data_IF_870609526301
#
_entry.id   IF_870609526301
#
_cell.length_a   1.000
_cell.length_b   1.000
_cell.length_c   1.000
_cell.angle_alpha   90.00
_cell.angle_beta   90.00
_cell.angle_gamma   90.00
#
_symmetry.space_group_name_H-M   'P 1'
#
loop_
_entity.id
_entity.type
_entity.pdbx_description
1 polymer ?
#
# COMPACT_ATOMS: atom_id res chain seq x y z
N UNK A 1 13.81 -20.85 -2.12
CA UNK A 1 15.48 -21.10 -2.11
C UNK A 1 16.37 -20.27 -1.75
N UNK A 2 16.53 -18.98 -2.99
CA UNK A 2 17.10 -17.94 -2.60
C UNK A 2 17.03 -17.44 -1.24
N UNK A 3 15.62 -17.39 -0.96
CA UNK A 3 15.25 -16.43 0.49
C UNK A 3 15.68 -17.50 1.56
N UNK A 4 15.74 -18.47 1.72
CA UNK A 4 15.93 -19.29 3.01
C UNK A 4 17.73 -19.05 2.75
N UNK A 5 18.00 -18.95 1.78
CA UNK A 5 20.01 -18.88 1.93
C UNK A 5 19.82 -17.50 2.01
N UNK A 6 19.61 -16.84 1.84
CA UNK A 6 19.24 -15.31 2.42
C UNK A 6 19.01 -14.55 3.86
N UNK A 7 18.19 -16.01 4.51
CA UNK A 7 17.97 -15.61 6.06
C UNK A 7 16.74 -14.73 5.81
N UNK A 8 16.04 -14.63 5.13
CA UNK A 8 14.21 -13.86 4.88
C UNK A 8 13.75 -14.80 5.47
N UNK A 9 13.65 -15.81 5.15
CA UNK A 9 12.46 -16.61 5.73
C UNK A 9 13.16 -17.72 6.38
N UNK A 10 12.40 -18.44 7.05
CA UNK A 10 12.74 -19.01 8.64
C UNK A 10 12.71 -21.07 7.60
N UNK A 11 12.84 -22.07 8.10
CA UNK A 11 13.10 -23.22 7.23
C UNK A 11 11.66 -23.91 7.57
N UNK A 12 11.00 -23.38 8.83
CA UNK A 12 9.70 -23.73 8.58
C UNK A 12 8.70 -22.75 7.53
N UNK A 13 9.16 -21.55 7.67
CA UNK A 13 8.23 -20.86 6.41
C UNK A 13 9.08 -21.27 5.10
N UNK A 14 10.12 -21.95 4.57
CA UNK A 14 10.70 -22.23 3.11
C UNK A 14 10.13 -23.23 3.10
N UNK A 15 9.53 -24.35 4.27
CA UNK A 15 8.88 -25.60 4.08
C UNK A 15 7.41 -25.17 3.35
N UNK A 16 6.57 -24.56 4.52
CA UNK A 16 5.47 -23.83 4.26
C UNK A 16 5.11 -23.50 2.62
N UNK A 17 6.19 -22.89 2.04
CA UNK A 17 6.36 -22.32 1.02
C UNK A 17 6.48 -23.11 -0.61
N UNK A 18 7.46 -24.10 0.14
CA UNK A 18 7.12 -25.37 -1.44
C UNK A 18 6.08 -25.72 -0.89
N UNK A 19 5.53 -26.21 0.11
CA UNK A 19 4.23 -26.94 -0.11
C UNK A 19 2.94 -26.42 -0.72
N UNK A 20 3.05 -25.14 -0.31
CA UNK A 20 1.99 -24.38 -1.87
C UNK A 20 2.28 -24.16 -2.93
N UNK A 21 3.66 -23.94 -3.15
CA UNK A 21 3.80 -24.10 -4.60
C UNK A 21 3.96 -25.40 -5.22
N UNK A 22 4.09 -26.62 -4.82
CA UNK A 22 3.85 -27.88 -5.26
C UNK A 22 2.45 -27.80 -5.24
N UNK A 23 1.34 -27.57 -3.94
CA UNK A 23 0.08 -27.69 -4.65
C UNK A 23 -1.12 -26.93 -5.68
N UNK A 24 0.10 -25.73 -5.79
CA UNK A 24 -0.19 -25.16 -6.71
C UNK A 24 -0.18 -25.76 -8.41
N UNK A 25 1.84 -26.04 -8.29
CA UNK A 25 1.74 -26.91 -9.74
C UNK A 25 1.07 -28.30 -9.37
N UNK A 26 0.39 -28.90 -8.45
CA UNK A 26 -0.22 -30.00 -9.15
C UNK A 26 -1.68 -29.98 -8.99
N UNK A 27 -2.34 -28.91 -9.00
CA UNK A 27 -3.54 -27.92 -9.18
C UNK A 27 -3.38 -27.96 -10.42
N UNK A 28 -3.03 -26.47 -10.77
CA UNK A 28 -2.41 -26.59 -12.17
C UNK A 28 -2.28 -27.90 -13.33
N UNK A 29 -1.28 -29.12 -12.67
CA UNK A 29 -1.37 -29.94 -13.76
C UNK A 29 -2.46 -30.91 -13.94
N UNK A 30 -3.38 -31.07 -12.69
CA UNK A 30 -4.34 -31.76 -12.97
C UNK A 30 -5.47 -30.39 -13.46
N UNK A 31 -5.87 -29.69 -13.23
CA UNK A 31 -6.66 -28.51 -14.17
C UNK A 31 -6.34 -28.33 -15.84
N UNK A 32 -5.17 -28.90 -16.15
CA UNK A 32 -4.24 -28.82 -17.40
C UNK A 32 -5.41 -30.15 -18.39
N UNK A 33 -5.17 -31.18 -17.57
CA UNK A 33 -6.45 -32.62 -17.76
C UNK A 33 -7.45 -32.33 -17.96
N UNK A 34 -8.38 -31.92 -17.04
CA UNK A 34 -9.27 -31.59 -16.75
C UNK A 34 -10.05 -30.72 -17.69
N UNK A 35 -9.44 -29.80 -18.11
CA UNK A 35 -9.25 -28.34 -19.15
C UNK A 35 -9.77 -29.07 -20.96
N UNK A 36 -8.87 -29.89 -20.77
CA UNK A 36 -8.97 -30.27 -22.06
C UNK A 36 -9.86 -31.44 -22.43
N UNK A 37 -10.45 -32.23 -21.36
CA UNK A 37 -11.44 -33.06 -21.76
C UNK A 37 -13.21 -32.29 -21.64
N UNK A 38 -12.87 -31.34 -21.01
CA UNK A 38 -14.28 -31.01 -20.67
C UNK A 38 -14.40 -29.88 -22.17
N UNK A 39 -13.37 -29.36 -22.78
CA UNK A 39 -13.41 -28.74 -24.14
C UNK A 39 -13.80 -29.71 -25.11
N UNK A 40 -13.19 -31.30 -25.12
CA UNK A 40 -13.60 -32.07 -25.59
C UNK A 40 -15.20 -32.43 -26.12
N UNK A 41 -15.85 -32.52 -25.01
CA UNK A 41 -17.35 -32.68 -24.35
C UNK A 41 -18.21 -32.12 -24.89
N UNK A 42 -17.55 -30.63 -24.51
CA UNK A 42 -18.27 -29.20 -25.03
C UNK A 42 -18.45 -29.12 -26.71
N UNK A 43 -17.63 -29.55 -27.09
CA UNK A 43 -17.21 -29.43 -28.54
C UNK A 43 -18.15 -30.72 -29.50
N UNK A 44 -18.52 -31.74 -28.49
CA UNK A 44 -19.01 -33.03 -28.94
C UNK A 44 -20.42 -33.12 -28.70
N UNK A 45 -20.70 -31.89 -27.86
CA UNK A 45 -22.08 -31.38 -27.27
C UNK A 45 -22.69 -30.42 -28.21
N UNK A 46 -22.27 -29.66 -28.37
CA UNK A 46 -22.09 -28.70 -29.45
C UNK A 46 -22.61 -29.35 -30.78
N UNK A 47 -21.77 -30.19 -31.68
CA UNK A 47 -21.75 -31.53 -32.63
C UNK A 47 -23.17 -31.90 -32.73
N UNK A 48 -23.16 -32.80 -31.64
CA UNK A 48 -24.16 -33.35 -31.67
C UNK A 48 -26.05 -33.04 -31.72
N UNK A 49 -25.71 -31.54 -30.81
CA UNK A 49 -27.51 -30.62 -31.06
C UNK A 49 -27.30 -29.72 -32.42
N UNK A 50 -26.13 -29.72 -33.00
CA UNK A 50 -26.50 -28.98 -34.43
C UNK A 50 -27.39 -30.50 -35.81
N UNK A 51 -26.65 -31.57 -35.41
CA UNK A 51 -27.16 -32.95 -35.96
C UNK A 51 -28.45 -33.14 -35.59
N UNK A 52 -28.76 -33.35 -34.55
CA UNK A 52 -30.14 -33.77 -33.49
C UNK A 52 -31.21 -32.12 -33.89
N UNK A 53 -30.80 -30.97 -34.32
CA UNK A 53 -31.74 -29.99 -35.03
C UNK A 53 -31.96 -30.30 -36.27
N UNK A 54 -31.20 -29.98 -37.00
CA UNK A 54 -30.95 -30.27 -38.43
C UNK A 54 -31.21 -31.42 -39.52
N UNK A 55 -30.93 -32.20 -38.12
CA UNK A 55 -31.61 -34.28 -38.98
C UNK A 55 -32.77 -34.26 -38.43
N UNK A 56 -33.22 -33.92 -37.36
CA UNK A 56 -34.26 -34.13 -37.13
C UNK A 56 -35.75 -32.98 -37.39
N UNK A 57 -34.96 -31.79 -37.94
CA UNK A 57 -35.96 -30.81 -38.97
C UNK A 57 -35.92 -31.68 -40.27
N UNK A 58 -34.98 -31.90 -40.94
CA UNK A 58 -34.84 -32.65 -42.25
C UNK A 58 -36.16 -34.04 -42.33
N UNK A 59 -36.10 -34.72 -41.23
CA UNK A 59 -36.63 -36.27 -41.17
C UNK A 59 -37.99 -35.62 -40.63
N UNK A 60 -38.44 -34.62 -39.67
CA UNK A 60 -39.74 -34.21 -39.46
C UNK A 60 -40.52 -33.08 -40.65
N UNK A 61 -39.91 -32.64 -41.90
CA UNK A 61 -40.58 -31.55 -42.71
C UNK A 61 -40.47 -32.83 -43.91
N UNK A 62 -39.38 -33.89 -44.58
CA UNK A 62 -39.36 -34.34 -45.69
C UNK A 62 -39.49 -36.25 -45.75
N UNK A 63 -39.83 -36.82 -44.13
CA UNK A 63 -40.51 -37.83 -43.89
C UNK A 63 -41.51 -37.89 -43.44
N UNK A 64 -41.99 -37.32 -42.19
CA UNK A 64 -43.39 -37.13 -41.46
C UNK A 64 -44.20 -35.93 -41.90
N UNK A 65 -44.01 -35.61 -43.00
CA UNK A 65 -44.88 -34.63 -43.81
C UNK A 65 -44.87 -33.00 -42.72
N UNK A 66 -44.34 -32.99 -41.18
CA UNK A 66 -44.57 -31.97 -40.67
C UNK A 66 -44.61 -30.52 -41.22
N UNK A 67 -45.55 -29.39 -40.79
CA UNK A 67 -45.41 -28.20 -40.97
C UNK A 67 -43.33 -27.63 -40.77
N UNK A 68 -43.11 -26.73 -41.84
CA UNK A 68 -41.96 -26.39 -41.21
C UNK A 68 -41.75 -25.73 -39.82
N UNK A 69 -42.84 -24.78 -40.01
CA UNK A 69 -42.36 -23.73 -37.98
C UNK A 69 -43.01 -25.18 -36.90
N UNK A 70 -43.57 -26.23 -37.20
CA UNK A 70 -43.69 -27.14 -36.19
C UNK A 70 -42.78 -28.29 -36.22
N UNK A 71 -41.92 -29.05 -37.00
CA UNK A 71 -40.59 -29.35 -36.97
C UNK A 71 -39.52 -28.60 -36.41
N UNK A 72 -39.76 -27.48 -36.56
CA UNK A 72 -38.50 -26.57 -35.46
C UNK A 72 -38.70 -26.47 -34.60
N UNK A 73 -39.92 -26.43 -33.79
CA UNK A 73 -40.04 -26.26 -32.51
C UNK A 73 -40.10 -27.53 -31.82
N UNK A 74 -40.62 -28.90 -32.59
CA UNK A 74 -40.80 -30.17 -31.85
C UNK A 74 -38.96 -30.81 -31.53
N UNK A 75 -38.28 -30.58 -33.02
CA UNK A 75 -37.03 -31.21 -32.99
C UNK A 75 -35.90 -30.51 -32.15
N UNK A 76 -36.03 -29.01 -32.13
CA UNK A 76 -35.02 -27.45 -31.11
C UNK A 76 -35.55 -28.08 -29.87
N UNK A 77 -36.95 -28.18 -29.33
CA UNK A 77 -37.35 -28.73 -28.05
C UNK A 77 -36.76 -29.67 -27.09
N UNK A 78 -36.88 -30.96 -28.30
CA UNK A 78 -36.37 -32.66 -27.72
C UNK A 78 -34.80 -32.51 -27.89
N UNK A 79 -33.73 -31.20 -28.88
CA UNK A 79 -32.42 -31.41 -28.55
C UNK A 79 -32.38 -30.73 -27.60
N UNK A 80 -32.61 -29.63 -26.90
CA UNK A 80 -32.25 -28.98 -25.67
C UNK A 80 -32.69 -29.91 -24.64
N UNK A 81 -34.00 -30.65 -24.59
CA UNK A 81 -33.70 -31.56 -23.82
C UNK A 81 -32.99 -32.55 -23.25
N UNK A 82 -32.53 -33.12 -24.53
CA UNK A 82 -32.10 -34.21 -24.46
C UNK A 82 -30.08 -33.33 -24.16
N UNK A 83 -30.00 -32.19 -24.44
CA UNK A 83 -28.35 -31.62 -24.38
C UNK A 83 -28.52 -31.72 -22.13
N UNK A 84 -29.70 -30.86 -21.81
CA UNK A 84 -30.25 -30.84 -20.12
C UNK A 84 -29.65 -32.05 -19.97
N UNK A 85 -30.39 -33.11 -20.37
CA UNK A 85 -30.60 -34.44 -19.49
C UNK A 85 -28.68 -35.50 -19.64
N UNK A 86 -27.96 -34.75 -20.56
CA UNK A 86 -26.75 -35.56 -21.04
C UNK A 86 -25.89 -34.60 -20.06
N UNK A 87 -25.35 -32.81 -20.29
CA UNK A 87 -25.27 -32.31 -19.68
C UNK A 87 -24.97 -32.37 -17.93
N UNK A 88 -26.49 -31.66 -17.55
CA UNK A 88 -26.23 -32.02 -15.96
C UNK A 88 -25.70 -33.31 -15.60
N UNK A 89 -25.84 -34.34 -15.46
CA UNK A 89 -25.26 -35.42 -14.80
C UNK A 89 -23.47 -35.48 -15.17
N UNK A 90 -23.26 -35.40 -16.56
CA UNK A 90 -21.78 -35.02 -17.29
C UNK A 90 -20.91 -34.43 -16.20
N UNK A 91 -21.25 -32.65 -15.60
CA UNK A 91 -21.10 -31.89 -14.84
C UNK A 91 -20.72 -32.75 -13.62
N UNK A 92 -21.66 -33.23 -12.96
CA UNK A 92 -21.92 -33.50 -11.61
C UNK A 92 -20.70 -34.78 -11.48
N UNK A 93 -20.86 -35.34 -11.97
CA UNK A 93 -19.65 -36.77 -12.20
C UNK A 93 -18.19 -36.14 -12.23
N UNK A 94 -18.16 -35.21 -13.50
CA UNK A 94 -16.72 -34.92 -14.00
C UNK A 94 -16.79 -34.09 -12.46
N UNK A 95 -17.03 -33.07 -11.93
CA UNK A 95 -16.97 -32.47 -10.70
C UNK A 95 -16.69 -32.82 -9.32
N UNK A 96 -17.58 -33.87 -9.09
CA UNK A 96 -17.49 -35.28 -8.19
C UNK A 96 -15.90 -36.24 -7.95
N UNK A 97 -15.69 -36.09 -9.47
CA UNK A 97 -14.30 -36.57 -9.55
C UNK A 97 -13.08 -36.50 -9.34
N UNK A 98 -13.43 -34.94 -9.79
CA UNK A 98 -11.98 -33.71 -9.74
C UNK A 98 -11.81 -33.50 -8.11
N UNK A 99 -12.86 -33.68 -7.34
CA UNK A 99 -13.07 -33.62 -6.33
C UNK A 99 -12.66 -34.83 -5.18
N UNK A 100 -12.82 -36.32 -6.18
CA UNK A 100 -12.13 -37.19 -5.26
C UNK A 100 -10.38 -37.24 -5.44
N UNK A 101 -10.01 -36.84 -6.94
CA UNK A 101 -8.99 -37.25 -7.21
C UNK A 101 -8.09 -35.46 -6.22
N UNK A 102 -8.47 -34.43 -5.95
CA UNK A 102 -7.64 -33.15 -5.51
C UNK A 102 -7.60 -33.77 -4.42
N UNK A 103 -8.00 -34.80 -3.56
CA UNK A 103 -8.23 -35.44 -2.46
C UNK A 103 -6.71 -35.89 -1.78
N UNK A 104 -6.01 -36.61 -3.06
CA UNK A 104 -5.11 -37.19 -2.94
C UNK A 104 -3.61 -36.23 -2.62
N UNK A 105 -3.66 -35.03 -2.80
CA UNK A 105 -3.09 -34.16 -2.39
C UNK A 105 -2.68 -33.04 -1.51
N UNK A 106 -4.15 -33.24 -0.46
CA UNK A 106 -4.32 -32.45 0.49
C UNK A 106 -4.46 -33.51 1.89
N UNK A 107 -3.56 -33.05 2.79
CA UNK A 107 -3.95 -33.76 4.49
C UNK A 107 -5.65 -33.37 4.95
N UNK A 108 -6.26 -32.59 4.90
CA UNK A 108 -7.76 -31.87 5.17
C UNK A 108 -8.98 -32.16 4.20
N UNK A 109 -10.26 -32.04 5.09
CA UNK A 109 -11.56 -32.61 3.76
C UNK A 109 -11.45 -31.91 3.46
N UNK A 110 -10.74 -31.27 2.47
CA UNK A 110 -11.26 -29.99 0.71
C UNK A 110 -12.18 -30.07 0.42
N UNK A 111 -13.02 -31.84 0.75
CA UNK A 111 -14.27 -31.47 -0.13
C UNK A 111 -15.38 -30.59 0.99
N UNK A 112 -15.27 -30.61 2.45
CA UNK A 112 -15.98 -29.98 3.54
C UNK A 112 -15.59 -28.23 3.24
N UNK A 113 -14.29 -27.95 3.00
CA UNK A 113 -14.01 -26.68 3.23
C UNK A 113 -14.64 -26.18 1.78
N UNK A 114 -15.12 -26.49 0.63
CA UNK A 114 -15.27 -25.99 -0.16
C UNK A 114 -16.93 -26.22 -0.51
N UNK A 115 -17.61 -27.15 0.28
CA UNK A 115 -18.92 -26.78 0.69
C UNK A 115 -18.90 -25.42 1.47
N UNK A 116 -18.16 -25.56 2.55
CA UNK A 116 -18.52 -23.97 3.31
C UNK A 116 -17.97 -23.06 2.83
N UNK A 117 -17.06 -22.74 1.82
CA UNK A 117 -16.77 -21.80 1.47
C UNK A 117 -17.90 -21.40 0.27
N UNK A 118 -18.59 -22.44 -0.28
CA UNK A 118 -19.75 -22.72 -1.32
C UNK A 118 -21.12 -21.90 -0.74
N UNK A 119 -21.26 -22.21 0.15
CA UNK A 119 -22.84 -22.11 1.76
C UNK A 119 -22.36 -20.37 2.04
N UNK A 120 -21.31 -19.79 2.35
CA UNK A 120 -20.76 -18.88 3.11
C UNK A 120 -20.55 -17.49 1.94
N UNK A 121 -21.27 -17.51 1.13
CA UNK A 121 -21.45 -16.51 0.49
C UNK A 121 -22.91 -16.25 -0.20
N UNK A 122 -22.71 -14.95 0.76
CA UNK A 122 -24.84 -14.60 0.78
C UNK A 122 -24.95 -13.91 -0.32
N UNK A 123 -24.18 -13.43 -0.85
CA UNK A 123 -24.49 -12.37 -2.16
C UNK A 123 -25.17 -13.73 -3.16
N UNK A 124 -24.53 -14.41 -3.55
CA UNK A 124 -24.92 -15.97 -4.29
C UNK A 124 -26.28 -16.38 -4.48
N UNK A 125 -26.71 -16.64 -2.42
CA UNK A 125 -27.97 -17.11 -2.62
C UNK A 125 -28.88 -15.85 -2.79
N UNK A 126 -28.74 -14.39 -2.59
CA UNK A 126 -29.58 -13.76 -2.37
C UNK A 126 -30.31 -13.65 -3.76
N UNK A 127 -29.03 -13.52 -4.67
CA UNK A 127 -29.32 -13.20 -6.31
C UNK A 127 -29.87 -14.84 -6.84
N UNK A 128 -29.55 -15.89 -6.65
CA UNK A 128 -30.28 -17.33 -6.59
C UNK A 128 -31.32 -17.13 -6.31
N UNK A 129 -31.85 -16.19 -4.73
CA UNK A 129 -33.64 -16.33 -4.35
C UNK A 129 -34.17 -15.43 -5.54
N UNK A 130 -33.82 -14.23 -6.22
CA UNK A 130 -33.87 -13.20 -6.70
C UNK A 130 -34.67 -13.55 -8.11
N UNK A 131 -34.10 -14.37 -8.64
CA UNK A 131 -33.90 -15.29 -10.16
C UNK A 131 -34.78 -16.19 -9.65
N UNK A 132 -34.85 -16.71 -8.67
CA UNK A 132 -36.04 -17.90 -8.60
C UNK A 132 -37.30 -17.87 -8.25
N UNK A 133 -37.61 -16.51 -7.73
CA UNK A 133 -38.81 -15.98 -7.99
C UNK A 133 -39.37 -15.52 -9.03
N UNK A 134 -38.16 -14.83 -9.79
CA UNK A 134 -38.62 -14.19 -10.94
C UNK A 134 -39.12 -15.60 -12.13
N UNK A 135 -38.25 -16.49 -12.38
CA UNK A 135 -38.53 -17.85 -12.63
C UNK A 135 -40.17 -18.57 -12.56
N UNK A 136 -40.79 -18.41 -10.87
CA UNK A 136 -41.57 -18.80 -10.31
C UNK A 136 -42.82 -18.17 -10.80
N UNK A 137 -42.67 -17.11 -11.86
CA UNK A 137 -43.72 -16.00 -12.07
C UNK A 137 -43.66 -16.38 -13.34
N UNK A 138 -42.69 -16.85 -14.18
CA UNK A 138 -43.13 -17.12 -15.43
C UNK A 138 -44.30 -18.30 -16.01
N UNK A 139 -45.09 -17.96 -16.61
CA UNK A 139 -46.18 -19.15 -16.86
C UNK A 139 -45.66 -20.33 -17.81
N UNK A 140 -46.01 -21.43 -17.46
CA UNK A 140 -45.70 -22.78 -17.96
C UNK A 140 -44.08 -23.37 -16.92
N UNK A 141 -44.25 -22.64 -16.53
CA UNK A 141 -42.86 -23.44 -15.43
C UNK A 141 -43.99 -23.76 -14.05
N UNK A 142 -42.97 -24.96 -13.34
CA UNK A 142 -43.72 -25.24 -12.38
C UNK A 142 -43.84 -24.16 -10.79
N UNK A 143 -44.70 -23.22 -10.57
CA UNK A 143 -44.56 -22.49 -9.60
C UNK A 143 -44.00 -22.97 -8.22
N UNK A 144 -44.80 -23.66 -7.76
CA UNK A 144 -44.65 -24.52 -6.49
C UNK A 144 -42.82 -25.06 -5.85
N UNK A 145 -42.10 -25.76 -6.55
CA UNK A 145 -40.70 -25.83 -6.50
C UNK A 145 -40.04 -24.56 -6.43
N UNK A 146 -40.56 -23.65 -7.93
CA UNK A 146 -39.44 -22.18 -7.66
C UNK A 146 -39.47 -21.04 -6.73
N UNK A 147 -40.96 -21.15 -5.95
CA UNK A 147 -40.85 -20.44 -5.09
C UNK A 147 -40.39 -20.71 -3.24
N UNK A 148 -40.71 -22.42 -3.89
CA UNK A 148 -39.87 -23.00 -2.15
C UNK A 148 -38.74 -23.17 -2.16
N UNK A 149 -37.69 -23.19 -3.55
CA UNK A 149 -35.98 -22.73 -3.66
C UNK A 149 -35.85 -21.47 -3.36
N UNK A 150 -36.84 -20.61 -4.16
CA UNK A 150 -36.32 -19.22 -3.71
C UNK A 150 -36.29 -18.54 -2.09
N UNK A 151 -37.31 -19.04 -1.70
CA UNK A 151 -37.97 -18.80 0.17
C UNK A 151 -36.52 -19.69 0.68
N UNK A 152 -35.94 -20.71 0.60
CA UNK A 152 -35.12 -21.26 1.21
C UNK A 152 -33.72 -20.60 1.09
N UNK A 153 -33.38 -20.29 -0.27
CA UNK A 153 -32.01 -19.60 -0.64
C UNK A 153 -32.05 -18.58 -0.49
N UNK A 154 -33.41 -17.10 0.33
CA UNK A 154 -33.01 -16.19 0.64
C UNK A 154 -33.05 -16.12 1.91
N UNK A 155 -33.46 -17.18 2.54
CA UNK A 155 -33.39 -17.78 4.19
C UNK A 155 -31.80 -17.80 4.06
N UNK A 156 -31.33 -18.41 3.62
CA UNK A 156 -29.59 -18.98 3.87
C UNK A 156 -29.23 -17.65 3.60
N UNK A 157 -29.41 -17.10 2.72
CA UNK A 157 -28.37 -15.83 1.88
C UNK A 157 -29.07 -14.62 3.23
N UNK A 158 -30.21 -14.58 4.27
CA UNK A 158 -30.11 -13.58 4.52
C UNK A 158 -29.27 -13.75 6.21
N UNK A 159 -29.39 -15.38 6.56
CA UNK A 159 -28.77 -15.27 7.77
C UNK A 159 -27.10 -15.26 7.65
N UNK A 160 -26.62 -15.44 6.49
CA UNK A 160 -25.08 -15.26 6.56
C UNK A 160 -24.76 -14.12 6.13
N UNK A 161 -25.47 -13.23 5.46
CA UNK A 161 -25.47 -11.15 5.52
C UNK A 161 -25.58 -11.04 7.08
N UNK A 162 -26.32 -11.59 7.93
CA UNK A 162 -26.31 -11.11 9.50
C UNK A 162 -25.39 -11.17 9.60
N UNK A 163 -24.73 -12.42 9.79
CA UNK A 163 -23.27 -13.24 10.37
C UNK A 163 -22.04 -12.42 10.19
N UNK A 164 -21.75 -12.14 8.53
CA UNK A 164 -21.10 -11.46 7.84
C UNK A 164 -21.00 -10.00 8.83
N UNK A 165 -21.82 -9.27 8.71
CA UNK A 165 -21.77 -7.58 9.31
C UNK A 165 -21.85 -8.08 10.67
N UNK A 166 -22.23 -9.22 11.54
CA UNK A 166 -21.76 -9.00 13.00
C UNK A 166 -20.57 -9.17 13.05
N UNK A 167 -20.00 -10.10 12.40
CA UNK A 167 -18.41 -10.36 12.21
C UNK A 167 -17.56 -9.25 12.00
N UNK A 168 -18.23 -8.05 10.86
CA UNK A 168 -17.05 -7.08 10.44
C UNK A 168 -17.82 -6.09 11.88
N UNK A 169 -18.77 -5.78 12.58
CA UNK A 169 -18.74 -5.10 13.26
C UNK A 169 -18.26 -5.16 14.43
N UNK A 170 -17.95 -6.72 14.82
CA UNK A 170 -17.08 -6.79 16.01
C UNK A 170 -15.83 -6.86 16.08
N UNK A 171 -15.16 -6.51 14.73
CA UNK A 171 -13.94 -6.61 14.09
C UNK A 171 -14.11 -5.12 14.30
N UNK A 172 -14.62 -4.04 13.93
CA UNK A 172 -14.32 -2.80 13.75
C UNK A 172 -14.96 -2.29 15.36
N UNK A 173 -15.25 -2.87 15.78
CA UNK A 173 -14.93 -2.53 17.56
C UNK A 173 -13.82 -2.92 18.31
N UNK A 174 -13.49 -3.93 17.89
CA UNK A 174 -12.14 -4.54 18.37
C UNK A 174 -10.88 -3.61 17.82
N UNK A 175 -11.23 -3.22 16.80
CA UNK A 175 -9.78 -1.71 15.70
C UNK A 175 -10.15 -0.88 16.92
N UNK A 176 -11.35 0.10 17.16
CA UNK A 176 -12.01 1.32 18.27
C UNK A 176 -11.74 1.21 19.32
N UNK A 177 -11.90 -0.34 19.95
CA UNK A 177 -11.29 -0.58 21.27
C UNK A 177 -9.71 -0.45 21.20
N UNK A 178 -9.10 -1.18 20.71
CA UNK A 178 -7.22 -1.00 20.52
C UNK A 178 -6.57 0.03 20.51
N UNK A 179 -7.91 1.22 19.54
CA UNK A 179 -7.41 2.27 19.61
C UNK A 179 -7.85 3.70 20.85
N UNK A 180 -8.34 2.52 21.27
CA UNK A 180 -9.00 3.93 22.90
C UNK A 180 -8.51 3.40 23.98
N UNK A 181 -7.74 2.07 24.33
CA UNK A 181 -7.40 1.42 25.62
C UNK A 181 -5.76 2.44 25.56
N UNK A 182 -5.95 3.10 27.17
CA UNK A 182 -4.85 3.70 27.61
C UNK A 182 -3.46 2.41 28.01
N UNK A 183 -2.72 2.40 26.69
CA UNK A 183 -1.72 1.67 26.77
C UNK A 183 -1.41 1.44 28.27
N UNK A 184 -1.00 0.42 28.62
CA UNK A 184 -0.45 0.34 29.73
C UNK A 184 1.22 0.26 29.44
N UNK A 185 1.71 1.36 30.46
CA UNK A 185 3.39 2.09 30.44
C UNK A 185 4.11 0.26 30.26
N UNK A 186 4.59 0.15 29.12
CA UNK A 186 5.76 -0.97 28.74
C UNK A 186 6.64 -0.11 28.62
N UNK A 187 7.90 0.02 29.63
CA UNK A 187 9.09 0.63 29.87
C UNK A 187 10.25 -0.01 28.93
N UNK A 188 9.45 -0.71 27.51
CA UNK A 188 9.96 -0.81 26.36
C UNK A 188 10.05 -0.20 24.98
N UNK A 189 9.30 0.80 24.88
CA UNK A 189 9.36 1.43 23.86
C UNK A 189 10.46 2.41 24.09
N UNK A 190 11.49 1.76 23.57
CA UNK A 190 12.66 2.49 23.04
C UNK A 190 12.48 2.83 21.50
N UNK A 191 11.50 4.07 21.71
CA UNK A 191 11.05 4.90 20.90
C UNK A 191 12.14 4.75 19.63
N UNK A 192 11.92 3.85 18.09
CA UNK A 192 12.70 4.57 17.10
C UNK A 192 13.49 5.86 16.88
N UNK A 193 14.83 6.33 17.70
CA UNK A 193 15.31 7.24 17.61
C UNK A 193 14.82 8.54 16.13
N UNK A 194 14.49 9.64 16.02
CA UNK A 194 14.20 10.07 15.43
C UNK A 194 16.16 10.48 14.50
N UNK A 195 15.64 10.37 13.09
CA UNK A 195 16.77 10.58 11.90
C UNK A 195 17.00 12.20 12.05
N UNK A 196 16.49 12.85 12.57
CA UNK A 196 16.57 14.24 12.78
C UNK A 196 15.51 14.95 13.67
N UNK A 197 16.29 15.52 14.67
CA UNK A 197 15.63 16.36 15.47
C UNK A 197 16.30 17.95 15.44
N UNK A 198 14.94 19.02 15.93
CA UNK A 198 15.38 20.15 16.49
C UNK A 198 14.72 19.87 17.78
N UNK A 199 15.60 20.68 18.67
CA UNK A 199 15.54 20.56 20.24
C UNK A 199 15.66 22.52 20.09
N UNK A 200 14.96 22.96 20.94
CA UNK A 200 14.80 24.11 21.71
C UNK A 200 14.06 24.64 22.64
N UNK A 201 15.14 25.56 23.38
CA UNK A 201 15.11 26.59 24.05
C UNK A 201 13.27 27.37 24.08
N UNK A 202 12.58 27.43 25.59
CA UNK A 202 11.17 28.12 25.75
C UNK A 202 11.30 29.28 25.14
N UNK A 203 12.29 30.27 25.33
CA UNK A 203 12.06 31.46 24.34
C UNK A 203 11.55 31.23 22.82
N UNK A 204 12.22 30.02 22.61
CA UNK A 204 11.84 29.77 20.83
C UNK A 204 11.59 28.76 20.22
N UNK A 205 10.10 28.33 20.91
CA UNK A 205 8.75 27.72 20.86
C UNK A 205 7.79 28.76 19.98
N UNK A 206 7.60 30.12 20.16
CA UNK A 206 7.09 30.73 19.19
C UNK A 206 7.55 30.60 17.70
N UNK A 207 8.71 30.31 17.51
CA UNK A 207 9.36 30.22 16.11
C UNK A 207 9.09 29.14 15.32
N UNK A 208 8.31 27.76 16.23
CA UNK A 208 8.27 26.67 15.82
C UNK A 208 6.69 26.09 15.75
N UNK A 209 5.50 26.88 16.49
CA UNK A 209 4.36 26.44 16.92
C UNK A 209 3.54 27.20 15.39
N UNK A 210 2.62 26.19 15.16
CA UNK A 210 1.72 26.30 13.76
C UNK A 210 0.74 27.25 14.21
N UNK A 211 0.34 27.41 15.64
CA UNK A 211 -0.77 28.47 16.05
C UNK A 211 -0.17 29.76 15.83
N UNK A 212 0.92 30.02 16.09
CA UNK A 212 2.08 31.18 16.47
C UNK A 212 2.59 31.88 15.09
N UNK A 213 1.97 31.22 13.55
CA UNK A 213 2.34 31.62 12.80
C UNK A 213 3.78 31.50 12.06
N UNK A 214 3.85 30.21 12.23
CA UNK A 214 5.18 29.17 12.61
C UNK A 214 5.96 29.11 11.50
N UNK A 215 6.58 30.48 10.59
CA UNK A 215 7.35 30.54 9.81
C UNK A 215 8.52 29.56 9.44
N UNK A 216 9.37 29.43 10.65
CA UNK A 216 10.06 28.26 10.68
C UNK A 216 10.28 26.64 10.25
N UNK A 217 8.73 26.41 10.44
CA UNK A 217 8.08 25.29 9.97
C UNK A 217 7.77 25.28 8.03
N UNK A 218 7.40 26.47 7.86
CA UNK A 218 7.33 26.46 6.39
C UNK A 218 8.86 26.75 5.94
N UNK A 219 9.81 27.07 6.06
CA UNK A 219 10.95 27.61 5.95
C UNK A 219 11.83 26.02 5.52
N UNK A 220 11.62 25.57 6.66
CA UNK A 220 12.13 23.98 6.83
C UNK A 220 11.73 22.85 5.67
N UNK A 221 10.28 22.74 5.64
CA UNK A 221 9.34 21.96 4.65
C UNK A 221 9.93 23.00 3.41
N UNK A 222 10.52 24.03 2.83
CA UNK A 222 11.01 24.93 1.79
C UNK A 222 12.61 24.19 1.49
N UNK A 223 13.36 23.92 2.88
CA UNK A 223 14.85 23.36 2.69
C UNK A 223 14.76 22.03 2.11
N UNK A 224 13.76 21.49 2.90
CA UNK A 224 14.13 19.81 2.13
C UNK A 224 13.66 19.38 0.59
N UNK A 225 12.52 20.66 0.19
CA UNK A 225 12.34 20.78 -1.06
C UNK A 225 12.88 21.18 -1.98
N UNK A 226 14.00 21.91 -2.04
CA UNK A 226 15.14 22.54 -1.87
C UNK A 226 16.68 21.37 -2.01
N UNK A 227 16.73 20.26 -1.38
CA UNK A 227 17.75 19.38 -1.07
C UNK A 227 17.27 18.30 -1.86
N UNK A 228 15.74 18.08 -2.28
CA UNK A 228 15.64 17.08 -3.20
C UNK A 228 15.59 17.22 -4.55
N UNK A 229 15.60 18.91 -5.07
CA UNK A 229 16.02 18.98 -6.14
C UNK A 229 17.60 19.35 -6.42
N UNK A 230 18.32 20.06 -5.20
CA UNK A 230 19.64 20.10 -5.83
C UNK A 230 20.63 18.84 -5.45
N UNK A 231 20.26 18.20 -4.46
CA UNK A 231 21.01 16.95 -4.13
C UNK A 231 20.83 15.75 -4.56
N UNK A 232 19.06 15.62 -5.28
CA UNK A 232 18.47 14.47 -5.18
C UNK A 232 18.43 13.01 -4.25
N UNK A 233 18.49 13.73 -3.02
CA UNK A 233 18.10 12.69 -2.21
C UNK A 233 16.75 13.25 -1.06
N UNK A 234 16.03 12.50 -0.71
CA UNK A 234 14.65 13.37 0.11
C UNK A 234 15.68 12.95 1.36
N UNK A 235 15.03 14.50 2.00
CA UNK A 235 15.69 14.65 3.77
C UNK A 235 14.61 13.99 4.14
N UNK A 236 14.95 13.33 5.54
CA UNK A 236 14.50 13.14 6.68
C UNK A 236 13.44 14.10 7.04
N UNK A 237 12.05 13.80 7.93
CA UNK A 237 11.27 14.80 8.52
C UNK A 237 12.41 14.96 9.78
N UNK A 238 12.23 17.08 9.97
CA UNK A 238 12.53 17.54 11.34
C UNK A 238 11.81 17.10 12.45
N UNK A 239 11.98 16.53 13.56
CA UNK A 239 10.89 16.49 14.63
C UNK A 239 11.55 17.69 15.45
N UNK A 240 10.59 18.48 16.07
CA UNK A 240 10.64 19.40 16.80
C UNK A 240 10.59 19.19 18.22
N UNK A 241 11.28 19.46 19.42
CA UNK A 241 11.20 19.13 20.64
C UNK A 241 11.33 20.05 21.77
N UNK A 242 10.93 20.14 22.65
CA UNK A 242 11.13 21.48 23.52
C UNK A 242 12.09 21.07 24.43
N UNK A 243 13.63 21.25 24.87
CA UNK A 243 14.56 20.85 25.78
C UNK A 243 14.47 21.74 27.08
N UNK A 244 13.88 21.79 28.02
CA UNK A 244 14.47 22.26 29.34
C UNK A 244 15.54 22.30 29.90
N UNK A 245 16.29 21.61 29.10
CA UNK A 245 17.68 21.58 29.85
C UNK A 245 19.10 22.94 28.93
N UNK A 246 18.17 22.88 27.67
CA UNK A 246 18.82 23.73 26.89
C UNK A 246 18.23 25.39 27.47
N UNK A 247 19.38 26.39 27.39
CA UNK A 247 19.34 27.78 27.66
C UNK A 247 17.76 28.26 27.09
N UNK A 248 17.13 29.02 27.31
CA UNK A 248 15.85 29.50 26.84
C UNK A 248 16.20 30.14 25.58
N UNK A 249 16.96 30.75 25.00
CA UNK A 249 17.34 30.79 23.81
C UNK A 249 18.41 29.91 23.03
N UNK A 250 18.86 29.29 22.81
CA UNK A 250 19.51 27.88 22.48
C UNK A 250 18.74 27.42 21.92
N UNK A 251 19.04 26.31 20.48
CA UNK A 251 18.68 25.50 20.43
C UNK A 251 19.86 24.13 19.55
N UNK A 252 19.06 23.04 19.54
CA UNK A 252 20.07 21.79 19.45
C UNK A 252 19.73 21.48 17.70
N UNK A 253 20.56 20.59 16.89
CA UNK A 253 20.10 19.72 15.66
C UNK A 253 20.77 18.74 16.41
N UNK A 254 19.97 17.41 16.33
CA UNK A 254 20.29 16.57 16.54
C UNK A 254 20.24 15.39 15.40
N UNK A 255 21.14 14.84 15.46
CA UNK A 255 20.94 13.40 14.18
C UNK A 255 20.73 12.33 14.81
N UNK A 256 20.25 11.06 15.01
CA UNK A 256 20.19 10.32 15.22
C UNK A 256 20.00 10.38 17.16
N UNK A 257 19.72 10.85 17.34
CA UNK A 257 19.79 11.35 18.68
C UNK A 257 21.21 11.82 19.74
N UNK A 258 22.30 12.10 18.56
CA UNK A 258 23.22 12.89 18.41
C UNK A 258 23.65 14.35 18.55
N UNK A 259 23.77 15.22 19.52
CA UNK A 259 23.55 16.64 18.85
C UNK A 259 24.69 16.87 18.27
N UNK A 260 24.65 17.15 16.93
CA UNK A 260 25.70 17.31 15.37
C UNK A 260 25.91 19.20 15.79
N UNK A 261 24.96 19.99 16.09
CA UNK A 261 25.27 21.51 15.94
C UNK A 261 24.59 22.21 17.16
N UNK A 262 24.59 23.14 17.51
CA UNK A 262 23.97 23.90 18.62
C UNK A 262 24.22 25.61 18.04
N UNK A 263 22.95 26.60 18.65
CA UNK A 263 23.26 27.82 18.10
C UNK A 263 22.19 28.46 19.23
N UNK A 264 22.55 29.98 19.42
CA UNK A 264 21.82 30.59 20.34
C UNK A 264 21.02 31.80 19.18
N UNK A 265 20.01 32.02 19.69
CA UNK A 265 19.29 33.51 18.96
C UNK A 265 18.75 34.04 20.38
N UNK A 266 18.62 35.11 19.66
CA UNK A 266 17.76 36.21 20.35
C UNK A 266 16.37 36.60 19.97
N UNK A 267 15.73 36.30 20.43
CA UNK A 267 13.80 36.77 19.85
C UNK A 267 13.70 37.89 19.93
N UNK A 268 13.27 38.46 18.74
CA UNK A 268 12.64 39.72 18.64
C UNK A 268 13.80 40.44 17.99
N UNK A 269 15.06 40.28 18.23
CA UNK A 269 16.34 40.49 17.27
C UNK A 269 16.96 40.25 16.11
N UNK A 270 17.17 41.06 15.06
CA UNK A 270 18.00 40.69 13.57
C UNK A 270 19.71 40.72 13.87
N UNK A 271 20.20 39.78 13.24
CA UNK A 271 21.39 39.25 13.22
C UNK A 271 21.88 39.97 11.75
N UNK A 272 22.95 40.86 12.38
CA UNK A 272 23.82 41.64 11.50
C UNK A 272 25.04 41.15 11.29
N UNK A 273 25.38 40.03 9.97
CA UNK A 273 26.71 39.51 9.71
C UNK A 273 27.46 40.74 9.14
N UNK A 274 29.07 40.48 9.48
CA UNK A 274 29.75 41.11 8.73
C UNK A 274 30.78 40.13 7.34
N UNK A 275 30.34 40.62 6.50
CA UNK A 275 31.04 39.60 4.94
C UNK A 275 33.00 40.06 5.05
N UNK A 276 33.12 40.59 5.80
CA UNK A 276 34.20 41.31 5.92
C UNK A 276 34.73 42.38 5.32
N UNK A 277 33.73 43.42 4.55
CA UNK A 277 33.37 45.11 3.86
C UNK A 277 32.84 45.61 4.38
N UNK A 278 32.47 45.82 5.70
CA UNK A 278 31.80 46.88 6.78
C UNK A 278 32.66 48.27 6.41
N UNK A 279 31.87 49.39 6.41
CA UNK A 279 32.31 50.59 6.31
C UNK A 279 32.78 51.22 7.66
N UNK A 280 31.58 50.81 8.69
CA UNK A 280 31.22 51.14 10.39
C UNK A 280 31.20 50.02 11.28
N UNK A 281 31.46 50.20 12.20
CA UNK A 281 30.62 49.68 13.43
C UNK A 281 29.68 49.54 13.56
N UNK A 282 28.58 49.21 13.93
CA UNK A 282 27.32 49.32 14.63
C UNK A 282 27.23 48.83 15.88
N UNK A 283 26.06 49.35 17.03
CA UNK A 283 26.10 49.04 18.06
C UNK A 283 25.04 48.07 18.53
N UNK A 284 25.14 46.85 19.33
CA UNK A 284 24.75 46.31 19.70
C UNK A 284 25.41 45.05 20.65
N UNK A 285 24.74 43.73 20.49
CA UNK A 285 25.40 42.48 21.30
C UNK A 285 26.10 41.76 20.00
N UNK A 286 27.60 41.90 20.44
CA UNK A 286 28.61 41.06 19.67
C UNK A 286 28.79 39.59 19.78
N UNK A 287 28.60 38.91 18.66
CA UNK A 287 28.29 37.45 19.19
C UNK A 287 28.98 36.91 17.60
N UNK A 288 28.94 35.43 17.28
CA UNK A 288 28.98 34.71 15.92
C UNK A 288 27.71 34.22 15.15
N UNK A 289 27.34 34.17 13.94
CA UNK A 289 26.84 33.18 13.50
C UNK A 289 26.68 31.68 13.54
N UNK A 290 25.99 31.14 13.74
CA UNK A 290 26.37 29.57 14.22
C UNK A 290 26.70 28.46 12.98
N UNK A 291 26.07 28.88 12.37
CA UNK A 291 26.58 28.21 10.40
C UNK A 291 27.78 28.09 10.21
N UNK A 292 28.77 29.48 10.32
CA UNK A 292 29.76 29.59 9.38
C UNK A 292 31.07 30.64 10.14
N UNK A 293 30.38 30.62 11.75
CA UNK A 293 31.67 31.42 12.56
C UNK A 293 31.44 33.04 12.04
N UNK A 294 31.09 33.21 11.15
CA UNK A 294 31.00 34.37 10.81
C UNK A 294 30.97 35.89 12.07
N UNK A 295 31.64 36.46 11.97
CA UNK A 295 31.21 37.86 13.39
C UNK A 295 30.13 38.54 12.84
N UNK A 296 29.22 38.53 14.00
CA UNK A 296 27.62 39.37 13.71
C UNK A 296 27.57 40.16 15.14
N UNK A 297 26.25 40.83 14.95
CA UNK A 297 25.88 41.57 15.93
C UNK A 297 24.58 41.46 15.91
N UNK A 298 23.87 41.16 17.16
CA UNK A 298 22.70 41.25 17.03
C UNK A 298 22.08 43.18 17.79
N UNK A 299 21.05 43.27 16.56
CA UNK A 299 20.97 44.37 16.73
C UNK A 299 18.88 44.48 16.68
N UNK A 300 18.48 45.78 16.98
CA UNK A 300 17.16 45.79 17.02
C UNK A 300 16.91 45.91 15.95
N UNK A 301 15.30 45.78 15.89
CA UNK A 301 14.50 46.14 14.07
C UNK A 301 14.81 47.21 13.32
N UNK A 302 14.83 48.84 14.13
CA UNK A 302 14.50 49.43 13.96
C UNK A 302 16.56 49.83 13.24
N UNK A 303 17.38 49.50 13.45
CA UNK A 303 19.00 49.66 13.44
C UNK A 303 19.28 49.11 11.93
N UNK A 304 18.27 48.04 11.49
CA UNK A 304 17.85 47.13 10.32
C UNK A 304 18.49 48.46 9.03
N UNK A 305 18.31 49.42 8.73
CA UNK A 305 18.30 50.16 7.66
C UNK A 305 19.84 50.93 7.96
N UNK A 306 19.80 51.29 9.18
CA UNK A 306 21.14 51.76 9.20
C UNK A 306 22.48 50.41 9.26
N UNK A 307 22.48 49.12 9.64
CA UNK A 307 23.30 48.25 9.22
C UNK A 307 23.67 47.72 8.09
N UNK A 308 22.49 47.39 7.54
CA UNK A 308 22.90 47.68 5.89
C UNK A 308 23.18 48.51 5.05
N UNK A 309 23.31 49.85 5.27
CA UNK A 309 23.71 51.04 4.72
C UNK A 309 25.20 51.12 5.22
N UNK A 310 25.31 50.81 6.41
CA UNK A 310 27.19 50.38 7.32
C UNK A 310 27.48 48.89 6.40
N UNK A 311 27.18 48.30 5.61
CA UNK A 311 27.80 46.97 4.56
C UNK A 311 27.77 45.34 5.10
N UNK A 312 26.26 45.34 6.22
CA UNK A 312 26.27 44.37 7.18
C UNK A 312 25.18 43.25 6.36
N UNK A 313 25.18 42.11 6.22
CA UNK A 313 24.03 41.17 5.77
C UNK A 313 22.98 40.56 6.89
N UNK A 314 21.78 41.87 6.95
CA UNK A 314 20.85 41.55 8.36
C UNK A 314 19.94 40.55 7.99
N UNK A 315 19.79 39.48 8.63
CA UNK A 315 18.49 38.50 8.42
C UNK A 315 17.83 38.03 9.59
N UNK A 316 16.38 37.70 9.91
CA UNK A 316 15.69 37.37 11.38
C UNK A 316 16.19 36.09 11.86
N UNK A 317 15.81 35.94 12.99
CA UNK A 317 16.03 34.62 13.68
C UNK A 317 15.83 33.48 12.87
N UNK A 318 14.53 33.49 12.29
CA UNK A 318 14.42 32.26 11.36
C UNK A 318 15.06 31.67 10.56
N UNK A 319 15.48 32.80 9.72
CA UNK A 319 16.57 32.77 8.78
C UNK A 319 17.64 31.89 9.39
N UNK A 320 18.26 32.46 10.16
CA UNK A 320 19.35 31.91 10.99
C UNK A 320 19.17 30.47 11.49
N UNK A 321 18.39 30.36 11.94
CA UNK A 321 18.33 28.44 12.03
C UNK A 321 18.00 28.08 11.16
N UNK A 322 17.20 28.61 9.93
CA UNK A 322 17.03 27.70 8.17
C UNK A 322 18.41 27.32 8.23
N UNK A 323 18.94 28.17 7.94
CA UNK A 323 20.20 28.39 7.24
C UNK A 323 20.93 27.53 8.12
N UNK A 324 21.22 27.10 9.28
CA UNK A 324 22.14 27.02 10.22
C UNK A 324 21.70 24.86 10.18
N UNK A 325 20.19 25.03 10.11
CA UNK A 325 19.46 23.33 9.46
C UNK A 325 20.21 22.59 8.12
N UNK A 326 20.59 24.01 7.32
CA UNK A 326 20.07 23.36 6.12
C UNK A 326 21.57 23.25 5.34
N UNK A 327 22.59 23.92 6.45
CA UNK A 327 24.44 23.82 6.12
C UNK A 327 24.81 22.43 7.16
N UNK A 328 23.78 22.39 8.20
CA UNK A 328 23.97 21.23 8.80
C UNK A 328 23.72 19.58 7.98
N UNK A 329 22.43 19.64 7.43
CA UNK A 329 21.74 18.64 6.43
C UNK A 329 22.97 18.50 5.59
N UNK A 330 23.39 19.64 4.75
CA UNK A 330 24.48 19.31 3.83
C UNK A 330 26.03 18.41 3.92
N UNK A 331 26.49 19.06 5.56
CA UNK A 331 27.56 18.37 6.02
C UNK A 331 27.02 17.04 6.07
N UNK A 332 25.92 16.57 6.70
CA UNK A 332 25.56 15.08 7.11
C UNK A 332 24.85 14.24 6.12
N UNK A 333 24.82 15.37 4.91
CA UNK A 333 24.21 14.01 3.47
C UNK A 333 24.17 12.80 3.61
N UNK A 334 25.46 12.36 3.96
CA UNK A 334 26.21 10.80 3.55
C UNK A 334 25.53 9.91 4.68
N UNK A 335 25.31 10.41 6.28
CA UNK A 335 25.06 9.81 7.10
C UNK A 335 23.21 9.82 7.22
N UNK A 336 22.32 10.88 6.75
CA UNK A 336 21.51 10.31 6.65
C UNK A 336 20.85 10.18 5.21
N UNK A 337 21.29 9.70 4.42
CA UNK A 337 21.11 9.02 3.34
C UNK A 337 21.14 7.40 3.63
N UNK A 338 20.07 6.85 4.37
CA UNK A 338 19.98 5.36 5.05
C UNK A 338 19.65 4.57 3.39
N UNK A 339 19.35 3.05 4.20
CA UNK A 339 18.82 1.98 3.51
C UNK A 339 17.76 2.46 2.85
N UNK A 340 16.61 2.77 3.61
CA UNK A 340 15.59 3.11 3.56
C UNK A 340 15.30 4.37 2.70
N UNK A 341 16.31 5.32 3.04
CA UNK A 341 15.82 6.38 2.10
C UNK A 341 16.05 6.20 0.64
N UNK A 342 17.34 5.14 0.49
CA UNK A 342 18.14 5.22 -0.80
C UNK A 342 16.90 3.98 -1.65
N UNK A 343 16.35 3.31 -0.75
CA UNK A 343 15.43 2.40 -1.59
C UNK A 343 13.95 3.25 -2.15
N UNK A 344 13.77 4.44 -0.97
CA UNK A 344 12.58 5.01 -1.85
C UNK A 344 13.16 5.92 -2.92
N UNK A 345 14.23 6.54 -3.21
CA UNK A 345 14.47 6.90 -4.17
C UNK A 345 14.75 6.10 -5.34
N UNK A 346 15.11 4.83 -5.49
CA UNK A 346 15.25 3.92 -6.45
C UNK A 346 13.32 3.70 -6.88
N UNK A 347 12.54 3.34 -6.01
CA UNK A 347 11.57 3.09 -6.33
C UNK A 347 10.74 3.86 -6.78
N UNK A 348 11.01 5.65 -6.77
CA UNK A 348 11.00 6.60 -7.16
C UNK A 348 11.13 6.85 -8.73
N UNK A 349 12.39 6.42 -8.88
CA UNK A 349 13.26 6.57 -10.12
C UNK A 349 12.73 5.46 -11.32
N UNK A 350 12.18 3.74 -10.39
CA UNK A 350 11.51 2.66 -11.03
C UNK A 350 10.64 3.27 -11.98
N UNK A 351 9.42 3.77 -11.23
CA UNK A 351 8.27 4.55 -11.79
C UNK A 351 8.82 5.19 -13.26
N UNK A 352 9.41 5.85 -13.72
CA UNK A 352 9.84 6.31 -15.14
C UNK A 352 11.29 5.45 -15.63
N UNK A 353 12.03 4.87 -14.66
CA UNK A 353 13.25 3.89 -15.32
C UNK A 353 13.41 2.74 -15.40
N UNK A 354 12.35 2.19 -15.54
CA UNK A 354 12.36 0.55 -14.95
C UNK A 354 12.90 -0.33 -15.29
N UNK A 355 13.67 -0.29 -16.47
CA UNK A 355 14.73 -1.01 -16.63
C UNK A 355 15.83 -1.18 -16.85
N UNK A 356 16.39 0.12 -16.44
CA UNK A 356 17.48 0.40 -15.99
C UNK A 356 18.28 0.14 -14.67
N UNK A 357 16.71 0.10 -13.84
CA UNK A 357 16.51 -0.29 -12.46
C UNK A 357 16.86 -1.73 -12.35
N UNK A 358 15.79 -2.79 -13.12
CA UNK A 358 16.02 -4.24 -13.13
C UNK A 358 17.08 -5.04 -13.86
N UNK A 359 17.99 -4.18 -14.16
CA UNK A 359 19.22 -4.66 -14.98
C UNK A 359 20.26 -4.53 -13.89
N UNK A 360 20.38 -3.46 -13.46
CA UNK A 360 21.36 -2.98 -12.33
C UNK A 360 21.31 -3.98 -10.88
N UNK A 361 19.86 -3.48 -10.42
CA UNK A 361 19.41 -4.16 -9.00
C UNK A 361 18.40 -5.48 -8.82
N UNK A 362 18.92 -6.41 -8.29
CA UNK A 362 20.02 -6.90 -7.37
C UNK A 362 21.18 -7.01 -8.53
N UNK A 363 21.10 -7.20 -9.60
CA UNK A 363 22.03 -8.69 -10.34
C UNK A 363 23.72 -7.85 -10.68
N UNK A 364 23.73 -6.83 -11.07
CA UNK A 364 24.93 -6.04 -11.22
C UNK A 364 25.23 -5.41 -9.77
N UNK A 365 24.66 -5.06 -9.31
CA UNK A 365 25.05 -4.17 -8.02
C UNK A 365 23.59 -4.21 -7.09
N UNK A 366 24.01 -4.69 -6.06
CA UNK A 366 23.26 -4.57 -4.29
C UNK A 366 22.73 -3.55 -4.13
N UNK A 367 21.35 -2.98 -3.49
CA UNK A 367 21.12 -2.36 -3.21
C UNK A 367 22.12 -1.61 -2.01
N UNK A 368 22.67 -2.21 -1.24
CA UNK A 368 23.94 -1.51 -0.16
C UNK A 368 25.48 -0.92 -0.70
N UNK A 369 25.40 -1.20 -2.02
CA UNK A 369 26.52 -0.78 -3.17
C UNK A 369 26.30 0.27 -3.70
N UNK A 370 25.20 0.19 -3.92
CA UNK A 370 24.28 1.72 -4.82
C UNK A 370 24.23 2.60 -3.35
N UNK A 371 24.35 2.58 -2.37
CA UNK A 371 23.73 3.05 -1.30
C UNK A 371 25.33 3.80 -0.97
N UNK A 372 26.41 2.99 -0.75
CA UNK A 372 27.55 3.12 -1.28
C UNK A 372 28.03 4.29 -1.99
N UNK A 373 28.07 3.69 -3.42
CA UNK A 373 28.20 5.08 -4.16
C UNK A 373 27.72 6.40 -3.93
N UNK A 374 26.13 6.20 -3.57
CA UNK A 374 25.33 7.70 -2.89
C UNK A 374 26.16 8.49 -2.20
N UNK A 375 26.83 7.53 -1.44
CA UNK A 375 27.00 8.28 0.35
C UNK A 375 28.29 9.15 -0.15
N UNK A 376 28.90 8.29 -1.11
CA UNK A 376 30.45 8.39 -1.44
C UNK A 376 30.39 9.58 -2.20
N UNK A 377 29.30 10.34 -3.44
CA UNK A 377 29.10 11.46 -4.22
C UNK A 377 28.29 12.39 -3.11
N UNK A 378 27.79 12.18 -1.76
CA UNK A 378 27.33 13.05 -1.19
C UNK A 378 28.12 13.73 -0.02
N UNK A 379 29.59 12.94 0.20
CA UNK A 379 30.48 13.33 1.07
C UNK A 379 31.38 14.55 0.24
#
# INVERSE_FOLDING_TARGET
DADLNAGLINEKEARNRRQMLEQEADFYGSMDGAIRFVRGDAIAGILITVVNILGGFGIGVFQQDMGVGEAAQVYTLLTIGDGLVSQLPALVVSTAAGLVVTRAVADKNLPHQLISQLLNQPYAFIIASLVLFFFGMIPGLPHFPFFVMSILAGIIGFNKFKDTNKKALIENRKKEDEAKAPTPERVESILPLDIMELEVGYELIPLVDADSNGELLDRIKSVRRQFALEMGFIVPPLHIRDNLQLKSNEYGILIKGVEVSRGSIMAGRLLAMNPGTIEKEIDGIQTKEPTFGLPAVWISTSDKQKAQMAGYTVVDSSTVVTTHIKETIKRHASELLGRQETQSLIDKFKESNPKVIEELIPDVLSLGKVQKVLQNLLK
#
